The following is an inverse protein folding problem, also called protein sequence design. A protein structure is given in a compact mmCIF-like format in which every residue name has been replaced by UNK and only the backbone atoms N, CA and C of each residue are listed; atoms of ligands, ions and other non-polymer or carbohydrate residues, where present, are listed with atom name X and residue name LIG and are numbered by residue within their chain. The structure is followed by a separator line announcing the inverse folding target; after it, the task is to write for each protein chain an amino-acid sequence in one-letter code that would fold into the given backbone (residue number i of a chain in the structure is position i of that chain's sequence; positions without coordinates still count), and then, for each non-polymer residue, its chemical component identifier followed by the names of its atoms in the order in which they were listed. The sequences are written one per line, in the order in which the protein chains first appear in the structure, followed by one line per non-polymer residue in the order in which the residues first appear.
data_IF_601033511428
#
_entry.id   IF_601033511428
#
_cell.length_a   1.000
_cell.length_b   1.000
_cell.length_c   1.000
_cell.angle_alpha   90.00
_cell.angle_beta   90.00
_cell.angle_gamma   90.00
#
_symmetry.space_group_name_H-M   'P 1'
#
loop_
_entity.id
_entity.type
_entity.pdbx_description
1 polymer ?
#
# COMPACT_ATOMS: atom_id res chain seq x y z
N UNK A 1 21.47 13.38 -0.85
CA UNK A 1 20.55 12.93 -1.11
C UNK A 1 20.60 11.78 -1.80
N UNK A 2 20.42 10.64 -1.57
CA UNK A 2 20.77 9.43 -2.33
C UNK A 2 19.60 9.25 -3.10
N UNK A 3 18.59 10.07 -3.02
CA UNK A 3 17.26 9.63 -4.06
C UNK A 3 17.02 9.13 -5.32
N UNK A 4 18.00 10.15 -5.86
CA UNK A 4 17.83 10.33 -7.35
C UNK A 4 18.51 8.75 -8.01
N UNK A 5 19.50 8.53 -7.77
CA UNK A 5 20.27 7.11 -7.48
C UNK A 5 19.24 5.67 -8.07
N UNK A 6 18.15 5.94 -6.97
CA UNK A 6 17.63 4.48 -6.70
C UNK A 6 16.69 4.76 -7.69
N UNK A 7 15.95 5.67 -7.75
CA UNK A 7 14.79 5.67 -9.17
C UNK A 7 15.33 6.11 -10.38
N UNK A 8 16.28 6.60 -10.96
CA UNK A 8 16.96 6.24 -12.16
C UNK A 8 17.65 4.98 -12.13
N UNK A 9 17.82 4.30 -11.47
CA UNK A 9 18.55 2.95 -11.58
C UNK A 9 16.92 1.87 -11.85
N UNK A 10 15.89 2.11 -10.96
CA UNK A 10 14.35 1.28 -11.28
C UNK A 10 14.38 1.41 -12.49
N UNK A 11 13.90 2.95 -12.97
CA UNK A 11 13.57 3.50 -14.64
C UNK A 11 14.82 2.58 -15.76
N UNK A 12 16.29 2.67 -15.28
CA UNK A 12 16.83 2.47 -16.78
C UNK A 12 16.72 0.78 -16.66
N UNK A 13 16.79 0.34 -15.28
CA UNK A 13 16.65 -1.68 -15.07
C UNK A 13 16.08 -2.34 -15.86
N UNK A 14 14.59 -1.30 -15.59
CA UNK A 14 13.10 -2.13 -15.92
C UNK A 14 12.35 -1.24 -16.89
N UNK A 15 12.90 -0.25 -17.29
CA UNK A 15 12.08 0.44 -18.18
C UNK A 15 10.95 1.06 -18.01
N UNK A 16 10.15 1.16 -16.84
CA UNK A 16 9.33 1.64 -16.22
C UNK A 16 9.36 2.81 -15.66
N UNK A 17 8.75 4.30 -16.15
CA UNK A 17 8.36 5.23 -15.48
C UNK A 17 7.78 4.86 -14.42
N UNK A 18 8.36 4.99 -13.21
CA UNK A 18 7.54 5.02 -11.83
C UNK A 18 7.77 6.36 -10.59
N UNK A 19 6.28 6.58 -10.44
CA UNK A 19 6.28 7.72 -9.94
C UNK A 19 6.75 7.30 -8.12
N UNK A 20 7.15 8.09 -7.50
CA UNK A 20 7.81 8.37 -6.21
C UNK A 20 7.57 9.27 -5.51
N UNK A 21 6.46 9.51 -4.55
CA UNK A 21 6.63 10.25 -3.64
C UNK A 21 7.01 9.84 -2.44
N UNK A 22 7.67 11.01 -1.69
CA UNK A 22 8.34 11.17 -0.43
C UNK A 22 7.18 11.60 0.77
N UNK A 23 6.91 10.18 1.14
CA UNK A 23 5.48 10.53 2.41
C UNK A 23 6.46 11.12 3.12
N UNK A 24 7.59 10.38 4.12
CA UNK A 24 8.26 11.05 5.52
C UNK A 24 9.50 10.60 5.44
N UNK A 25 10.26 11.35 5.90
CA UNK A 25 10.43 12.48 6.37
C UNK A 25 11.29 14.24 5.58
N UNK A 26 10.01 14.90 5.45
CA UNK A 26 10.25 15.95 5.05
C UNK A 26 10.54 16.95 5.89
N UNK A 27 11.72 17.77 5.33
CA UNK A 27 11.90 19.32 6.27
C UNK A 27 10.84 19.73 6.80
N UNK A 28 9.85 20.33 6.14
CA UNK A 28 8.55 20.99 6.47
C UNK A 28 7.49 20.08 7.34
N UNK A 29 7.63 18.75 7.58
CA UNK A 29 6.85 17.99 8.94
C UNK A 29 7.75 17.40 9.97
N UNK A 30 9.53 18.05 9.51
CA UNK A 30 10.20 18.61 11.18
C UNK A 30 9.95 19.20 11.68
N UNK A 31 9.49 20.91 10.54
CA UNK A 31 9.09 22.24 12.00
C UNK A 31 7.55 21.62 12.19
N UNK A 32 6.69 21.25 11.73
CA UNK A 32 5.52 20.97 12.38
C UNK A 32 5.24 20.06 13.11
N UNK A 33 5.68 18.70 13.27
CA UNK A 33 5.62 17.71 14.47
C UNK A 33 6.66 17.84 15.19
N UNK A 34 7.91 18.52 14.87
CA UNK A 34 9.27 18.70 16.09
C UNK A 34 9.52 17.58 16.58
N UNK A 35 9.83 16.26 15.77
CA UNK A 35 10.39 15.16 16.34
C UNK A 35 11.78 15.35 17.24
N UNK A 36 12.10 14.97 17.95
CA UNK A 36 13.78 14.99 18.85
C UNK A 36 14.73 14.59 17.37
N UNK A 37 15.75 15.78 17.83
CA UNK A 37 16.49 15.79 16.92
C UNK A 37 17.80 14.75 17.53
N UNK A 38 18.30 14.11 16.12
CA UNK A 38 19.53 13.41 16.78
C UNK A 38 21.10 14.11 16.32
N UNK A 39 22.55 14.34 16.86
CA UNK A 39 23.43 14.98 15.90
C UNK A 39 23.68 14.27 14.89
N UNK A 40 24.09 15.22 13.37
CA UNK A 40 24.54 14.78 12.14
C UNK A 40 25.38 14.38 12.79
N UNK A 41 26.06 13.09 11.12
CA UNK A 41 26.98 12.40 11.31
C UNK A 41 27.99 13.02 10.67
N UNK A 42 29.20 13.58 11.18
CA UNK A 42 30.08 14.36 10.65
C UNK A 42 31.24 13.36 9.50
N UNK A 43 30.91 11.81 9.98
CA UNK A 43 31.52 10.96 8.91
C UNK A 43 30.81 10.79 7.48
N UNK A 44 30.20 11.16 7.24
CA UNK A 44 29.08 11.19 6.39
C UNK A 44 29.67 12.28 5.10
N UNK A 45 30.35 11.54 3.98
CA UNK A 45 30.70 12.56 3.00
C UNK A 45 29.61 13.96 2.28
N UNK A 46 28.64 13.73 2.75
CA UNK A 46 27.67 14.89 2.56
C UNK A 46 27.55 15.82 3.39
N UNK A 47 28.13 15.54 4.80
CA UNK A 47 28.07 16.20 5.77
C UNK A 47 27.80 18.02 5.39
N UNK A 48 29.23 18.39 5.11
CA UNK A 48 29.11 19.48 4.67
C UNK A 48 27.99 20.12 3.65
N UNK A 49 27.59 19.57 2.80
CA UNK A 49 26.32 20.22 1.90
C UNK A 49 25.10 20.19 3.21
N UNK A 50 24.92 18.81 3.94
CA UNK A 50 23.82 18.78 4.36
C UNK A 50 23.80 20.22 5.27
N UNK A 51 24.87 20.01 6.04
CA UNK A 51 25.16 21.08 7.12
C UNK A 51 24.69 22.37 6.86
N UNK A 52 25.24 22.99 5.25
CA UNK A 52 25.25 24.39 5.18
C UNK A 52 23.35 24.41 5.01
N UNK A 53 22.93 23.03 4.64
CA UNK A 53 21.14 23.30 4.19
C UNK A 53 20.09 23.05 5.38
N UNK A 54 20.65 22.18 6.41
CA UNK A 54 19.81 21.87 7.97
C UNK A 54 20.73 21.93 9.09
N UNK A 55 22.05 22.64 9.14
CA UNK A 55 22.41 22.41 10.22
C UNK A 55 23.03 21.22 10.95
N UNK A 56 23.18 21.01 12.23
CA UNK A 56 24.10 20.38 13.13
C UNK A 56 23.26 18.85 13.49
N UNK A 57 22.01 18.88 13.20
CA UNK A 57 20.95 18.62 13.71
C UNK A 57 20.57 17.54 12.78
N UNK A 58 19.92 16.04 12.33
CA UNK A 58 19.73 15.20 11.47
C UNK A 58 18.44 15.39 12.43
N UNK A 59 17.11 14.12 11.70
CA UNK A 59 15.80 13.35 11.89
C UNK A 59 15.97 12.22 11.57
N UNK A 60 15.45 10.83 12.20
CA UNK A 60 15.19 9.90 11.74
C UNK A 60 13.64 9.40 11.29
N UNK A 61 13.37 8.20 10.89
CA UNK A 61 11.61 8.33 10.85
C UNK A 61 11.22 7.83 12.03
N UNK A 62 11.76 7.14 12.50
CA UNK A 62 11.35 6.55 13.79
C UNK A 62 11.35 7.74 14.85
N UNK A 63 11.84 8.82 14.90
CA UNK A 63 11.39 9.86 15.63
C UNK A 63 10.07 10.26 15.30
N UNK A 64 9.24 10.25 14.36
CA UNK A 64 7.79 10.47 14.45
C UNK A 64 7.19 9.73 15.10
N UNK A 65 6.32 10.22 15.79
CA UNK A 65 5.03 9.35 16.11
C UNK A 65 4.38 7.96 15.16
N UNK A 66 4.12 7.07 15.91
CA UNK A 66 4.06 5.85 14.53
C UNK A 66 2.51 6.01 14.46
N UNK A 67 1.46 6.82 14.81
CA UNK A 67 0.46 6.98 14.45
C UNK A 67 0.18 8.25 13.49
N UNK A 68 1.38 9.40 13.76
CA UNK A 68 1.53 10.55 12.42
C UNK A 68 2.11 9.46 11.87
N UNK A 69 2.59 8.66 11.55
CA UNK A 69 3.81 8.25 10.60
C UNK A 69 2.25 7.27 9.40
N UNK A 70 1.06 6.55 10.64
CA UNK A 70 0.78 6.05 9.84
C UNK A 70 -0.76 6.60 8.93
N UNK A 71 -0.95 7.71 9.89
CA UNK A 71 -1.78 9.16 9.24
C UNK A 71 -1.23 9.23 7.76
N UNK A 72 0.19 9.98 7.69
CA UNK A 72 0.62 10.33 6.62
C UNK A 72 0.93 9.30 5.29
N UNK A 73 0.52 7.59 5.77
CA UNK A 73 0.65 6.82 4.65
C UNK A 73 -0.60 6.57 4.16
N UNK A 74 -1.93 6.57 4.63
CA UNK A 74 -3.11 6.47 4.56
C UNK A 74 -3.29 7.94 3.89
N UNK A 75 -3.22 9.05 4.22
CA UNK A 75 -3.43 10.34 3.61
C UNK A 75 -2.80 10.10 2.03
N UNK A 76 -2.09 9.70 1.99
CA UNK A 76 -1.13 9.72 0.52
C UNK A 76 -2.05 8.69 -0.05
N UNK A 77 -2.50 7.81 0.36
CA UNK A 77 -2.76 6.25 -0.21
C UNK A 77 -4.09 6.89 -0.83
N UNK A 78 -5.19 7.58 0.11
CA UNK A 78 -6.62 7.73 -0.22
C UNK A 78 -6.25 9.12 -1.72
N UNK A 79 -5.22 9.44 -1.17
CA UNK A 79 -4.90 10.64 -2.70
C UNK A 79 -4.99 10.26 -4.26
N UNK A 80 -4.34 8.54 -4.09
CA UNK A 80 -4.48 7.70 -5.42
C UNK A 80 -5.97 6.56 -5.32
N UNK A 81 -6.13 6.65 -4.49
CA UNK A 81 -8.26 6.19 -4.78
C UNK A 81 -8.90 7.09 -5.40
N UNK A 82 -9.55 6.70 -6.22
CA UNK A 82 -10.91 6.61 -7.07
C UNK A 82 -11.86 6.03 -5.90
N UNK A 83 -12.64 6.61 -4.67
CA UNK A 83 -13.38 6.48 -3.78
C UNK A 83 -14.55 5.80 -4.27
N UNK A 84 -15.17 6.15 -5.34
CA UNK A 84 -16.42 6.22 -6.49
C UNK A 84 -16.66 4.87 -6.46
N UNK A 85 -14.68 4.38 -7.55
CA UNK A 85 -15.12 3.59 -7.86
C UNK A 85 -14.60 2.26 -7.12
N UNK A 86 -13.72 2.44 -5.87
CA UNK A 86 -13.68 1.51 -4.85
C UNK A 86 -14.43 1.42 -3.84
N UNK A 87 -15.61 2.12 -3.41
CA UNK A 87 -16.93 1.85 -2.60
C UNK A 87 -18.05 1.02 -3.84
N UNK A 88 -17.71 1.13 -5.03
CA UNK A 88 -18.47 0.34 -5.94
C UNK A 88 -18.13 -1.23 -5.85
N UNK A 89 -16.71 -1.09 -5.96
CA UNK A 89 -16.02 -2.43 -6.06
C UNK A 89 -16.88 -3.26 -4.46
N UNK A 90 -16.58 -2.87 -3.37
CA UNK A 90 -17.05 -3.30 -2.41
C UNK A 90 -18.20 -4.10 -1.78
N UNK A 91 -19.28 -2.71 -2.71
CA UNK A 91 -20.71 -2.78 -2.62
C UNK A 91 -20.78 -4.60 -3.29
N UNK A 92 -20.48 -4.65 -4.71
CA UNK A 92 -20.22 -5.66 -5.56
C UNK A 92 -20.19 -6.94 -4.60
N UNK A 93 -18.56 -7.05 -4.38
CA UNK A 93 -18.07 -8.02 -3.67
C UNK A 93 -18.75 -8.21 -2.65
N UNK A 94 -19.98 -7.45 -1.57
CA UNK A 94 -20.96 -8.29 -0.65
C UNK A 94 -21.80 -8.49 -0.92
N UNK A 95 -22.36 -8.37 -2.20
CA UNK A 95 -23.71 -8.79 -2.76
C UNK A 95 -23.05 -10.29 -3.31
N UNK A 96 -21.87 -10.03 -3.57
CA UNK A 96 -21.48 -11.69 -4.62
C UNK A 96 -21.47 -12.69 -3.21
N UNK A 97 -20.73 -12.20 -2.07
CA UNK A 97 -21.06 -13.06 -0.86
C UNK A 97 -21.85 -13.53 -0.15
N UNK A 98 -22.75 -12.64 -0.01
CA UNK A 98 -23.85 -12.91 0.09
C UNK A 98 -25.03 -14.23 -0.71
N UNK A 99 -24.71 -14.01 -2.00
CA UNK A 99 -25.15 -14.71 -3.11
C UNK A 99 -24.81 -16.12 -2.71
N UNK A 100 -23.60 -16.05 -2.55
CA UNK A 100 -22.93 -17.37 -2.21
C UNK A 100 -22.93 -18.00 -0.89
N UNK A 101 -23.24 -17.23 -0.10
CA UNK A 101 -23.59 -17.65 1.18
C UNK A 101 -25.43 -18.22 1.33
N UNK A 102 -26.04 -17.41 0.48
CA UNK A 102 -27.23 -17.99 0.26
C UNK A 102 -27.26 -19.79 -0.11
N UNK A 103 -26.55 -19.13 -1.52
CA UNK A 103 -26.57 -20.56 -2.35
C UNK A 103 -25.71 -21.98 -1.45
N UNK A 104 -24.74 -21.69 -0.54
CA UNK A 104 -23.90 -22.64 0.21
C UNK A 104 -25.08 -23.10 1.09
N UNK A 105 -25.92 -22.32 1.90
CA UNK A 105 -27.22 -22.41 2.81
C UNK A 105 -28.33 -22.90 2.35
N UNK A 106 -28.45 -23.19 0.82
CA UNK A 106 -29.77 -24.02 0.08
C UNK A 106 -28.87 -24.57 -1.18
N UNK A 107 -27.57 -25.58 -0.60
CA UNK A 107 -26.93 -26.80 -1.73
C UNK A 107 -27.76 -27.79 -2.12
N UNK A 108 -28.52 -28.35 -0.98
CA UNK A 108 -29.36 -29.40 -0.96
C UNK A 108 -30.00 -29.59 -2.03
N UNK A 109 -31.17 -28.28 -1.71
CA UNK A 109 -32.34 -27.60 -2.91
C UNK A 109 -31.35 -27.84 -4.36
N UNK A 110 -30.30 -27.43 -4.30
CA UNK A 110 -29.97 -26.54 -5.53
C UNK A 110 -29.27 -27.50 -6.32
N UNK A 111 -28.69 -28.92 -5.34
CA UNK A 111 -28.01 -29.87 -6.15
C UNK A 111 -28.96 -30.94 -6.28
N UNK A 112 -30.24 -31.14 -5.73
CA UNK A 112 -31.27 -31.95 -6.03
C UNK A 112 -31.67 -31.45 -7.07
N UNK A 113 -32.17 -30.16 -7.49
CA UNK A 113 -32.57 -29.49 -9.06
C UNK A 113 -31.65 -29.52 -10.28
N UNK A 114 -30.23 -29.58 -9.95
CA UNK A 114 -29.41 -30.03 -10.74
C UNK A 114 -28.85 -31.44 -11.13
N UNK A 115 -29.25 -31.95 -10.31
CA UNK A 115 -29.53 -33.64 -10.47
C UNK A 115 -30.60 -34.15 -11.64
N UNK A 116 -31.59 -33.46 -11.57
CA UNK A 116 -32.79 -33.81 -12.51
C UNK A 116 -32.80 -33.49 -13.59
N UNK A 117 -32.38 -32.04 -13.47
CA UNK A 117 -32.19 -31.31 -14.74
C UNK A 117 -31.22 -31.75 -15.47
N UNK A 118 -29.97 -32.31 -15.19
CA UNK A 118 -28.63 -32.51 -15.94
C UNK A 118 -28.30 -33.88 -15.96
N UNK A 119 -29.06 -34.78 -15.05
CA UNK A 119 -28.67 -36.08 -14.83
C UNK A 119 -27.62 -36.30 -13.89
N UNK A 120 -26.92 -37.57 -13.50
CA UNK A 120 -26.11 -37.69 -12.52
C UNK A 120 -24.35 -37.11 -13.56
N UNK A 121 -23.55 -36.35 -12.77
CA UNK A 121 -21.85 -36.72 -13.41
C UNK A 121 -21.86 -37.41 -13.69
N UNK A 122 -21.19 -38.05 -14.27
CA UNK A 122 -20.57 -39.19 -14.67
C UNK A 122 -19.31 -39.06 -13.90
N UNK A 123 -18.77 -40.31 -13.42
CA UNK A 123 -17.78 -40.84 -12.43
C UNK A 123 -16.63 -40.80 -13.42
N UNK A 124 -15.59 -39.24 -13.30
CA UNK A 124 -13.84 -39.06 -13.65
C UNK A 124 -13.52 -40.30 -13.34
N UNK A 125 -12.94 -41.26 -14.47
CA UNK A 125 -12.24 -42.69 -14.13
C UNK A 125 -11.03 -41.89 -13.65
N UNK A 126 -10.57 -42.52 -12.63
CA UNK A 126 -8.87 -42.52 -12.10
C UNK A 126 -8.30 -43.28 -13.31
N UNK A 127 -7.30 -42.52 -14.10
CA UNK A 127 -6.48 -42.91 -14.65
C UNK A 127 -5.14 -43.33 -13.82
#
# INVERSE_FOLDING_TARGET
MPRRVAFTTINDVFGVDVHVDRIALNYDQIKAYRPPPNPAKITDSQFEVYQAEYGDESWELDALEPRTLNRLILDTIDGYLDRDLYDAVIAREQSEIETLRHLAGSWDLVSATLVKTIGKPKPRGRK
#
